data_IF_900439684673
#
_entry.id   IF_900439684673
#
_cell.length_a   1.000
_cell.length_b   1.000
_cell.length_c   1.000
_cell.angle_alpha   90.00
_cell.angle_beta   90.00
_cell.angle_gamma   90.00
#
_symmetry.space_group_name_H-M   'P 1'
#
loop_
_entity.id
_entity.type
_entity.pdbx_description
1 polymer ?
#
# COMPACT_ATOMS: atom_id res chain seq x y z
N UNK A 1 0.08 -22.75 8.88
CA UNK A 1 -0.14 -21.80 8.17
C UNK A 1 -0.05 -20.13 7.85
N UNK A 2 0.92 -19.31 7.07
CA UNK A 2 1.53 -18.54 7.65
C UNK A 2 -0.64 -17.33 7.64
N UNK A 3 -0.33 -16.00 8.11
CA UNK A 3 -1.80 -15.66 8.52
C UNK A 3 -0.96 -14.20 7.94
N UNK A 4 -2.23 -13.51 7.33
CA UNK A 4 -1.27 -12.17 6.53
C UNK A 4 -2.62 -10.92 7.21
N UNK A 5 -1.72 -10.20 7.08
CA UNK A 5 -2.04 -8.72 7.28
C UNK A 5 -2.57 -8.04 6.03
N UNK A 6 -3.79 -7.23 6.09
CA UNK A 6 -3.94 -6.42 4.78
C UNK A 6 -4.13 -4.78 5.10
N UNK A 7 -3.58 -3.83 4.34
CA UNK A 7 -3.71 -2.62 4.09
C UNK A 7 -3.96 -1.84 2.85
N UNK A 8 -4.90 -0.62 3.73
CA UNK A 8 -5.30 0.13 2.36
C UNK A 8 -4.69 2.23 2.41
N UNK A 9 -3.61 2.30 1.46
CA UNK A 9 -3.52 3.47 1.86
C UNK A 9 -3.84 4.51 0.90
N UNK A 10 -4.21 5.82 1.02
CA UNK A 10 -4.70 6.67 -0.01
C UNK A 10 -2.96 7.14 -0.37
N UNK A 11 -2.55 7.31 -1.73
CA UNK A 11 -1.12 7.47 -2.31
C UNK A 11 -1.51 8.67 -3.11
N UNK A 12 -1.09 10.43 -2.67
CA UNK A 12 -0.75 11.13 -3.85
C UNK A 12 -0.05 11.07 -4.80
N UNK A 13 -0.13 11.18 -6.10
CA UNK A 13 -0.11 11.70 -6.92
C UNK A 13 1.37 11.74 -7.37
N UNK A 14 1.68 12.97 -6.58
CA UNK A 14 3.12 13.91 -6.69
C UNK A 14 3.92 13.21 -5.36
N UNK A 15 3.69 12.21 -4.61
CA UNK A 15 4.05 11.84 -3.17
C UNK A 15 3.75 10.07 -3.48
N UNK A 16 4.01 9.15 -4.65
CA UNK A 16 3.53 8.00 -4.82
C UNK A 16 4.86 7.31 -4.31
N UNK A 17 6.08 7.93 -4.99
CA UNK A 17 7.43 6.73 -4.71
C UNK A 17 7.65 6.89 -3.05
N UNK A 18 7.97 8.08 -2.11
CA UNK A 18 7.91 8.05 -1.08
C UNK A 18 6.82 7.37 -0.30
N UNK A 19 5.35 7.58 -0.78
CA UNK A 19 4.48 6.68 0.39
C UNK A 19 4.81 5.14 0.03
N UNK A 20 4.77 5.06 -1.09
CA UNK A 20 5.56 3.03 -1.44
C UNK A 20 6.79 2.85 -0.89
N UNK A 21 7.72 3.82 -0.69
CA UNK A 21 8.79 3.42 -0.23
C UNK A 21 8.81 3.52 1.25
N UNK A 22 8.23 3.88 1.80
CA UNK A 22 7.78 4.18 3.64
C UNK A 22 7.10 3.19 4.14
N UNK A 23 5.88 2.21 3.37
CA UNK A 23 5.29 1.62 3.19
C UNK A 23 6.30 0.12 3.33
N UNK A 24 6.91 0.51 1.94
CA UNK A 24 8.66 -0.87 2.22
C UNK A 24 8.98 -1.43 3.59
N UNK A 25 9.75 -0.11 4.18
CA UNK A 25 10.14 -0.06 4.77
C UNK A 25 9.93 -0.54 6.30
N UNK A 26 8.38 -0.61 6.10
CA UNK A 26 7.38 -0.78 7.49
C UNK A 26 7.36 -2.46 7.51
N UNK A 27 7.61 -2.74 6.05
CA UNK A 27 7.55 -4.84 6.04
C UNK A 27 6.14 -4.61 4.87
N UNK A 28 5.87 -3.49 4.43
CA UNK A 28 4.50 -4.30 3.86
C UNK A 28 4.92 -4.22 2.09
N UNK A 29 4.53 -5.19 1.68
CA UNK A 29 4.39 -5.49 0.06
C UNK A 29 3.40 -5.03 -0.29
N UNK A 30 3.56 -4.64 -1.79
CA UNK A 30 2.71 -3.81 -2.45
C UNK A 30 1.88 -4.93 -3.60
N UNK A 31 0.97 -5.04 -3.83
CA UNK A 31 -0.55 -6.17 -4.23
C UNK A 31 -0.52 -5.08 -5.34
N UNK A 32 -0.91 -4.12 -5.20
CA UNK A 32 -1.80 -3.70 -6.60
C UNK A 32 -1.99 -1.94 -6.11
N UNK A 33 -2.12 -0.94 -7.28
CA UNK A 33 -2.91 0.41 -7.00
C UNK A 33 -4.02 0.80 -7.74
N UNK A 34 -4.95 1.50 -7.50
CA UNK A 34 -6.21 1.51 -8.13
C UNK A 34 -5.99 2.71 -8.32
N UNK A 35 -7.05 3.57 -9.38
CA UNK A 35 -7.57 4.77 -9.50
C UNK A 35 -8.93 4.75 -8.68
N UNK A 36 -8.73 6.37 -7.95
CA UNK A 36 -9.97 6.19 -6.76
C UNK A 36 -11.41 6.97 -7.61
N UNK A 37 -11.98 7.64 -7.12
CA UNK A 37 -12.61 8.51 -7.95
C UNK A 37 -12.48 9.49 -8.60
N UNK A 38 -11.33 10.41 -8.37
CA UNK A 38 -10.65 11.22 -9.71
C UNK A 38 -9.49 10.75 -9.71
N UNK A 39 -8.69 11.03 -11.32
CA UNK A 39 -7.84 10.66 -11.56
C UNK A 39 -6.17 10.83 -10.10
N UNK A 40 -6.31 12.38 -10.08
CA UNK A 40 -5.28 12.42 -8.70
C UNK A 40 -5.44 11.44 -7.78
N UNK A 41 -6.03 10.50 -7.31
CA UNK A 41 -6.58 10.07 -6.12
C UNK A 41 -6.18 8.27 -6.19
N UNK A 42 -5.26 7.61 -5.99
CA UNK A 42 -4.62 6.74 -6.09
C UNK A 42 -5.23 6.08 -4.91
N UNK A 43 -4.99 4.69 -5.06
CA UNK A 43 -5.52 3.71 -3.69
C UNK A 43 -4.34 2.55 -4.06
N UNK A 44 -3.22 2.43 -2.62
CA UNK A 44 -2.55 1.16 -2.92
C UNK A 44 -3.06 0.41 -2.02
N UNK A 45 -3.11 -0.86 -2.04
CA UNK A 45 -3.45 -2.05 -1.48
C UNK A 45 -1.85 -2.91 -1.05
N UNK A 46 -2.07 -3.66 0.32
CA UNK A 46 -0.74 -3.87 1.01
C UNK A 46 -0.79 -4.71 1.42
N UNK A 47 -0.17 -6.55 1.25
CA UNK A 47 0.13 -7.44 2.60
C UNK A 47 0.87 -7.40 2.96
N UNK A 48 1.29 -8.43 4.87
CA UNK A 48 2.06 -8.24 5.32
C UNK A 48 1.75 -9.31 6.04
N UNK A 49 3.01 -10.54 6.28
CA UNK A 49 3.03 -11.64 7.57
C UNK A 49 2.70 -10.98 8.64
N UNK A 50 1.54 -11.67 9.38
CA UNK A 50 1.05 -11.57 10.66
C UNK A 50 2.21 -12.08 11.49
N UNK A 51 2.91 -10.88 12.35
CA UNK A 51 3.49 -11.92 13.50
C UNK A 51 2.88 -12.52 14.63
N UNK A 52 3.50 -13.68 14.77
CA UNK A 52 2.96 -14.21 15.53
C UNK A 52 3.02 -14.58 16.64
#
# INVERSE_FOLDING_TARGET
>A
MTKWEYLTVPVLVHATKQILDNMGEDGWELVQVVPGMNPENLVAYFKREKAS
#
